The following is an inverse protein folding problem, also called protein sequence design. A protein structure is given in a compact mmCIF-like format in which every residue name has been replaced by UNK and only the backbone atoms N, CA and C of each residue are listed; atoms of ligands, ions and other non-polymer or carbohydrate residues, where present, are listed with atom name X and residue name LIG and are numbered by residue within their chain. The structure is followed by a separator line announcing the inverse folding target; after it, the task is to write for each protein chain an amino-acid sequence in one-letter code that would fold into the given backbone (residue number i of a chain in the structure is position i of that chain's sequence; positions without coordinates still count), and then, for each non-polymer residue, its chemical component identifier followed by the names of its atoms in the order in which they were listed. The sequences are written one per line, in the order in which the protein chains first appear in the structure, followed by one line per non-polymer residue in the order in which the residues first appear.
data_IF_469406881194
#
_entry.id   IF_469406881194
#
_cell.length_a   1.000
_cell.length_b   1.000
_cell.length_c   1.000
_cell.angle_alpha   90.00
_cell.angle_beta   90.00
_cell.angle_gamma   90.00
#
_symmetry.space_group_name_H-M   'P 1'
#
loop_
_entity.id
_entity.type
_entity.pdbx_description
1 polymer ?
#
# COMPACT_ATOMS: atom_id res chain seq x y z
N UNK A 1 5.52 49.30 -26.08
CA UNK A 1 5.50 48.70 -25.02
C UNK A 1 5.12 47.42 -24.43
N UNK A 2 6.07 45.90 -25.11
CA UNK A 2 5.12 44.39 -24.68
C UNK A 2 5.36 44.24 -23.62
N UNK A 3 4.90 43.57 -23.11
CA UNK A 3 5.07 42.73 -21.40
C UNK A 3 5.23 41.55 -22.24
N UNK A 4 6.48 40.67 -22.19
CA UNK A 4 6.89 39.48 -22.02
C UNK A 4 6.15 39.21 -20.88
N UNK A 5 5.57 38.43 -21.16
CA UNK A 5 4.54 37.51 -20.07
C UNK A 5 5.21 35.77 -19.88
N UNK A 6 6.26 35.95 -19.14
CA UNK A 6 7.07 35.04 -18.77
C UNK A 6 6.62 33.85 -18.06
N UNK A 7 6.71 32.89 -18.94
CA UNK A 7 5.55 30.95 -18.32
C UNK A 7 5.65 31.08 -17.00
N UNK A 8 4.85 31.00 -16.50
CA UNK A 8 4.53 31.00 -14.69
C UNK A 8 5.28 29.76 -14.31
N UNK A 9 6.04 29.32 -13.67
CA UNK A 9 6.68 28.10 -13.39
C UNK A 9 5.64 27.43 -13.59
N UNK A 10 5.90 26.02 -13.79
CA UNK A 10 4.83 24.55 -14.07
C UNK A 10 4.79 24.26 -11.86
N UNK A 11 3.17 24.47 -12.06
CA UNK A 11 2.95 23.74 -11.23
C UNK A 11 3.08 22.69 -10.66
N UNK A 12 3.69 22.46 -9.96
CA UNK A 12 4.38 20.57 -10.00
C UNK A 12 2.93 20.16 -10.16
N UNK A 13 3.05 19.38 -11.27
CA UNK A 13 1.46 18.48 -11.84
C UNK A 13 1.12 17.58 -10.50
N UNK A 14 0.25 17.77 -10.41
CA UNK A 14 -1.38 17.22 -9.75
C UNK A 14 -0.89 15.87 -10.30
N UNK A 15 -0.76 14.65 -9.68
CA UNK A 15 0.10 13.32 -10.29
C UNK A 15 -0.02 13.17 -11.57
N UNK A 16 0.16 12.82 -12.54
CA UNK A 16 0.00 12.30 -14.17
C UNK A 16 -0.40 10.62 -13.50
N UNK A 17 -1.79 10.51 -14.24
CA UNK A 17 -2.31 8.99 -14.32
C UNK A 17 -1.08 8.21 -14.80
N UNK A 18 -0.87 7.59 -14.36
CA UNK A 18 0.36 6.45 -15.11
C UNK A 18 -0.05 5.26 -15.43
N UNK A 19 -0.13 4.27 -16.55
CA UNK A 19 -0.30 3.11 -16.53
C UNK A 19 1.21 2.49 -16.79
N UNK A 20 1.20 0.83 -15.68
CA UNK A 20 2.21 0.19 -15.93
C UNK A 20 1.92 -0.82 -15.35
N UNK A 21 2.35 -1.81 -15.52
CA UNK A 21 3.04 -3.25 -14.63
C UNK A 21 3.15 -3.03 -13.07
N UNK A 22 2.62 -3.64 -12.22
CA UNK A 22 3.19 -3.41 -10.83
C UNK A 22 2.60 -5.42 -10.62
N UNK A 23 3.10 -5.52 -9.64
CA UNK A 23 2.80 -6.67 -8.25
C UNK A 23 1.70 -6.21 -7.12
N UNK A 24 0.99 -7.00 -7.43
CA UNK A 24 -0.19 -6.86 -5.55
C UNK A 24 0.22 -7.78 -5.34
N UNK A 25 -0.04 -7.67 -4.02
CA UNK A 25 0.04 -8.35 -2.51
C UNK A 25 -1.30 -8.09 -1.99
N UNK A 26 -1.65 -8.81 -1.89
CA UNK A 26 -3.37 -9.16 -0.83
C UNK A 26 -3.10 -10.01 0.28
N UNK A 27 -2.94 -9.58 1.59
CA UNK A 27 -2.81 -10.84 2.62
C UNK A 27 -3.81 -10.74 3.66
N UNK A 28 -4.24 -11.45 4.02
CA UNK A 28 -5.81 -11.50 5.23
C UNK A 28 -5.51 -12.30 6.66
N UNK A 29 -6.28 -11.90 7.54
CA UNK A 29 -6.39 -12.67 8.67
C UNK A 29 -7.36 -13.95 8.34
N UNK A 30 -6.15 -15.21 8.39
CA UNK A 30 -7.21 -16.36 7.68
C UNK A 30 -8.44 -16.72 9.37
N UNK A 31 -9.18 -17.45 8.78
CA UNK A 31 -10.46 -17.36 10.25
C UNK A 31 -10.82 -16.00 10.90
N UNK A 32 -10.44 -14.95 10.43
CA UNK A 32 -10.98 -13.87 11.25
C UNK A 32 -12.38 -13.66 11.55
N UNK A 33 -13.25 -13.98 10.45
CA UNK A 33 -14.50 -13.76 10.85
C UNK A 33 -15.10 -14.58 11.53
N UNK A 34 -14.99 -15.59 11.88
CA UNK A 34 -15.56 -16.77 12.91
C UNK A 34 -14.66 -16.31 14.29
N UNK A 35 -13.20 -15.97 14.19
CA UNK A 35 -12.57 -15.10 15.69
C UNK A 35 -13.28 -14.10 16.15
N UNK A 36 -13.55 -12.98 14.96
CA UNK A 36 -14.50 -11.47 15.46
C UNK A 36 -15.61 -11.83 16.13
N UNK A 37 -16.64 -12.72 15.23
CA UNK A 37 -17.93 -13.07 15.76
C UNK A 37 -17.78 -13.70 17.26
N UNK A 38 -16.76 -14.61 17.97
CA UNK A 38 -16.66 -14.40 19.49
C UNK A 38 -16.00 -13.84 20.41
N UNK A 39 -15.49 -12.70 19.61
CA UNK A 39 -14.70 -11.71 20.61
C UNK A 39 -14.78 -10.31 20.74
N UNK A 40 -14.59 -9.78 21.68
CA UNK A 40 -14.89 -7.58 22.24
C UNK A 40 -14.37 -7.27 20.86
N UNK A 41 -15.51 -6.39 20.79
CA UNK A 41 -14.55 -5.64 19.37
C UNK A 41 -13.65 -4.59 19.47
N UNK A 42 -13.07 -4.34 20.76
CA UNK A 42 -12.18 -3.69 21.14
C UNK A 42 -11.16 -4.64 21.35
N UNK A 43 -11.24 -5.80 21.94
CA UNK A 43 -10.10 -6.47 21.87
C UNK A 43 -9.69 -6.93 20.43
N UNK A 44 -10.35 -7.45 19.61
CA UNK A 44 -10.35 -7.50 18.10
C UNK A 44 -9.72 -6.16 17.32
N UNK A 45 -10.43 -4.98 17.37
CA UNK A 45 -9.22 -4.00 16.75
C UNK A 45 -7.72 -4.05 17.02
N UNK A 46 -7.94 -4.68 18.58
CA UNK A 46 -6.31 -4.02 19.21
C UNK A 46 -5.49 -5.54 18.62
N UNK A 47 -5.78 -6.50 17.90
CA UNK A 47 -4.94 -7.93 17.26
C UNK A 47 -5.07 -7.49 16.06
N UNK A 48 -6.03 -6.86 15.33
CA UNK A 48 -6.00 -6.25 13.80
C UNK A 48 -4.94 -5.26 13.50
N UNK A 49 -4.69 -4.15 14.61
CA UNK A 49 -3.60 -3.22 14.39
C UNK A 49 -2.55 -3.97 14.70
N UNK A 50 -2.26 -4.74 15.55
CA UNK A 50 -0.60 -5.36 15.93
C UNK A 50 -0.53 -6.04 14.83
N UNK A 51 -1.61 -6.60 14.02
CA UNK A 51 -1.17 -7.76 13.08
C UNK A 51 -0.71 -7.05 12.01
N UNK A 52 -1.37 -5.71 11.43
CA UNK A 52 -1.26 -5.01 10.45
C UNK A 52 0.18 -4.27 10.51
N UNK A 53 0.67 -3.66 12.05
CA UNK A 53 1.70 -3.34 12.06
C UNK A 53 2.97 -4.06 11.78
N UNK A 54 2.91 -5.22 11.41
CA UNK A 54 3.75 -6.45 11.16
C UNK A 54 3.81 -6.57 9.38
N UNK A 55 2.61 -6.43 8.77
CA UNK A 55 2.46 -6.66 7.76
C UNK A 55 3.28 -5.40 7.12
N UNK A 56 2.84 -3.82 7.28
CA UNK A 56 3.32 -3.44 7.06
C UNK A 56 4.80 -2.59 7.23
N UNK A 57 5.32 -3.35 7.94
CA UNK A 57 6.93 -3.60 8.56
C UNK A 57 7.63 -4.32 7.24
N UNK A 58 7.01 -5.83 7.25
CA UNK A 58 7.06 -6.49 6.04
C UNK A 58 7.39 -5.90 4.86
N UNK A 59 6.22 -5.46 4.15
CA UNK A 59 5.92 -4.54 3.04
C UNK A 59 7.44 -3.71 2.93
N UNK A 60 7.25 -2.71 3.97
CA UNK A 60 8.02 -1.60 3.94
C UNK A 60 9.57 -2.55 4.29
N UNK A 61 10.22 -3.08 4.12
CA UNK A 61 11.34 -4.13 4.47
C UNK A 61 11.33 -4.57 2.73
N UNK A 62 10.66 -4.76 2.18
CA UNK A 62 10.56 -5.11 0.88
C UNK A 62 10.37 -4.65 0.00
N UNK A 63 10.35 -3.25 0.22
CA UNK A 63 9.54 -1.83 -0.31
C UNK A 63 8.82 -1.86 -1.30
N UNK A 64 7.82 -2.64 -0.72
CA UNK A 64 6.19 -2.62 -0.75
C UNK A 64 5.84 -1.03 -0.55
N UNK A 65 4.49 -0.96 -0.86
CA UNK A 65 3.71 0.30 -0.33
C UNK A 65 2.24 -0.32 -0.20
N UNK A 66 1.94 -0.07 1.12
CA UNK A 66 0.46 -0.21 1.53
C UNK A 66 -0.69 0.46 0.64
N UNK A 67 -1.66 0.12 -0.13
CA UNK A 67 -2.16 0.56 -0.80
C UNK A 67 -3.73 0.78 -0.24
N UNK A 68 -4.34 -0.06 0.73
CA UNK A 68 -5.17 0.19 0.77
C UNK A 68 -5.16 -1.12 2.13
N UNK A 69 -6.28 -0.90 3.71
CA UNK A 69 -6.87 -1.59 4.40
C UNK A 69 -7.84 -2.22 3.89
N UNK A 70 -8.28 -3.51 4.33
CA UNK A 70 -9.54 -4.10 3.84
C UNK A 70 -10.07 -4.86 5.35
N UNK A 71 -10.78 -4.73 6.02
CA UNK A 71 -11.27 -5.15 7.39
C UNK A 71 -9.92 -5.76 7.91
N UNK A 72 -9.80 -6.59 7.56
CA UNK A 72 -8.82 -7.13 8.12
C UNK A 72 -7.32 -7.70 7.28
N UNK A 73 -7.42 -7.45 6.02
CA UNK A 73 -6.70 -7.60 4.96
C UNK A 73 -5.96 -6.34 4.27
N UNK A 74 -4.71 -6.76 3.69
CA UNK A 74 -4.06 -5.48 3.12
C UNK A 74 -3.78 -5.98 2.23
N UNK A 75 -3.52 -4.97 1.40
CA UNK A 75 -3.39 -4.76 -0.27
C UNK A 75 -2.25 -3.43 -0.24
N UNK A 76 -1.06 -4.28 -0.79
CA UNK A 76 0.63 -3.74 -1.33
C UNK A 76 0.50 -3.57 -2.74
N UNK A 77 1.07 -2.67 -2.72
CA UNK A 77 1.91 -2.31 -4.42
C UNK A 77 3.49 -2.49 -4.30
N UNK A 78 3.66 -3.46 -5.11
CA UNK A 78 4.96 -3.37 -5.23
C UNK A 78 5.27 -2.60 -6.91
N UNK A 79 6.29 -1.91 -7.18
CA UNK A 79 6.34 -1.37 -8.74
C UNK A 79 5.42 -0.09 -8.43
N UNK A 80 4.86 0.55 -7.60
CA UNK A 80 4.23 1.71 -7.28
C UNK A 80 4.41 2.27 -5.81
N UNK A 81 4.79 3.54 -5.58
CA UNK A 81 4.93 4.44 -6.79
C UNK A 81 6.58 4.39 -7.30
N UNK A 82 7.48 3.77 -7.19
CA UNK A 82 9.14 3.18 -7.06
C UNK A 82 9.18 2.04 -7.62
N UNK A 83 9.17 1.84 -9.16
CA UNK A 83 9.35 0.27 -9.69
C UNK A 83 10.44 -0.17 -9.69
N UNK A 84 10.89 -1.24 -9.34
CA UNK A 84 11.81 -2.13 -9.56
C UNK A 84 11.68 -3.35 -10.76
N UNK A 85 12.96 -3.89 -11.40
CA UNK A 85 12.81 -4.99 -12.36
C UNK A 85 12.41 -6.36 -11.10
N UNK A 86 12.70 -6.45 -10.21
CA UNK A 86 12.80 -7.58 -9.31
C UNK A 86 11.47 -7.65 -8.17
N UNK A 87 10.37 -6.46 -8.68
CA UNK A 87 8.99 -6.53 -8.02
C UNK A 87 8.22 -7.91 -7.92
N UNK A 88 8.02 -8.32 -8.62
CA UNK A 88 7.00 -9.58 -8.29
C UNK A 88 8.42 -10.71 -7.17
N UNK A 89 9.74 -10.70 -7.57
CA UNK A 89 10.47 -11.36 -6.19
C UNK A 89 10.10 -11.00 -4.69
N UNK A 90 10.30 -9.61 -4.55
CA UNK A 90 10.34 -8.96 -3.66
C UNK A 90 8.51 -8.97 -3.12
N UNK A 91 7.66 -9.11 -3.87
CA UNK A 91 6.51 -9.29 -3.32
C UNK A 91 6.21 -10.69 -3.01
N UNK A 92 6.59 -11.88 -3.40
CA UNK A 92 6.64 -13.42 -3.30
C UNK A 92 7.75 -13.36 -1.47
N UNK A 93 8.70 -12.56 -1.47
CA UNK A 93 9.66 -13.05 -0.44
C UNK A 93 8.63 -12.03 0.99
N UNK A 94 8.01 -11.27 0.30
CA UNK A 94 7.31 -10.69 1.64
C UNK A 94 6.20 -11.40 2.15
N UNK A 95 5.62 -12.36 1.73
CA UNK A 95 4.98 -12.98 2.16
C UNK A 95 5.06 -14.65 2.77
#
# INVERSE_FOLDING_TARGET
MSRDVAPAPARAAAGSSERRPITVLFADIAGSTAIAEHMDPEDWTAIVGQAFARMNQTIERYGGTVARLMGDGVLAFFGAPVAHEDDPERAVRCG
#
